data_IF_207517219488
#
_entry.id   IF_207517219488
#
_cell.length_a   1.000
_cell.length_b   1.000
_cell.length_c   1.000
_cell.angle_alpha   90.00
_cell.angle_beta   90.00
_cell.angle_gamma   90.00
#
_symmetry.space_group_name_H-M   'P 1'
#
loop_
_entity.id
_entity.type
_entity.pdbx_description
1 polymer ?
#
# COMPACT_ATOMS: atom_id res chain seq x y z
N UNK A 1 -0.82 33.85 4.79
CA UNK A 1 0.40 33.07 4.84
C UNK A 1 -0.01 31.83 5.77
N UNK A 2 0.28 30.73 5.39
CA UNK A 2 -0.19 29.42 6.37
C UNK A 2 0.51 29.00 7.44
N UNK A 3 -0.15 29.03 8.35
CA UNK A 3 0.26 29.17 10.21
C UNK A 3 0.59 27.82 10.58
N UNK A 4 0.87 26.97 9.40
CA UNK A 4 0.89 25.57 9.54
C UNK A 4 2.09 25.34 10.18
N UNK A 5 3.48 25.79 10.53
CA UNK A 5 4.47 25.57 11.05
C UNK A 5 4.42 25.86 12.56
N UNK A 6 3.47 26.36 13.07
CA UNK A 6 3.12 27.34 14.63
C UNK A 6 2.44 26.19 14.66
N UNK A 7 1.09 25.99 14.24
CA UNK A 7 0.35 24.77 14.60
C UNK A 7 1.02 23.61 15.05
N UNK A 8 2.00 23.22 14.25
CA UNK A 8 2.19 22.08 14.21
C UNK A 8 3.91 22.33 15.40
N UNK A 9 4.25 22.53 15.60
CA UNK A 9 5.46 23.63 16.84
C UNK A 9 4.35 23.17 18.26
N UNK A 10 3.10 23.36 18.71
CA UNK A 10 2.20 24.30 19.35
C UNK A 10 1.77 22.26 19.74
N UNK A 11 1.38 21.85 18.68
CA UNK A 11 0.85 19.82 19.15
C UNK A 11 1.71 19.47 19.28
N UNK A 12 3.24 19.55 18.87
CA UNK A 12 4.69 18.52 19.60
C UNK A 12 4.57 18.79 20.81
N UNK A 13 4.18 20.01 21.22
CA UNK A 13 4.72 20.96 22.79
C UNK A 13 3.20 20.03 23.69
N UNK A 14 2.35 20.38 22.99
CA UNK A 14 1.06 19.55 23.86
C UNK A 14 1.10 18.05 23.81
N UNK A 15 1.90 17.25 23.19
CA UNK A 15 2.13 15.78 23.32
C UNK A 15 3.45 15.87 23.84
N UNK A 16 4.26 16.53 24.49
CA UNK A 16 4.97 16.36 25.52
C UNK A 16 6.50 16.17 25.21
N UNK A 17 6.50 17.07 23.70
CA UNK A 17 8.08 17.09 23.07
C UNK A 17 8.55 18.17 23.57
N UNK A 18 9.71 18.11 23.83
CA UNK A 18 10.74 19.57 24.58
C UNK A 18 10.70 20.82 23.58
N UNK A 19 10.35 21.81 24.25
CA UNK A 19 10.33 23.36 22.98
C UNK A 19 11.43 23.18 22.30
N UNK A 20 12.54 22.89 22.24
CA UNK A 20 13.54 22.85 21.50
C UNK A 20 13.31 22.18 20.45
N UNK A 21 12.97 20.98 20.59
CA UNK A 21 12.73 19.99 20.14
C UNK A 21 11.81 20.22 19.36
N UNK A 22 10.98 20.35 19.90
CA UNK A 22 9.62 20.86 18.76
C UNK A 22 9.58 21.63 17.65
N UNK A 23 10.45 23.05 17.94
CA UNK A 23 10.62 24.31 16.97
C UNK A 23 11.61 23.80 16.07
N UNK A 24 12.49 22.65 16.16
CA UNK A 24 13.69 22.09 15.43
C UNK A 24 12.93 21.46 14.22
N UNK A 25 11.83 20.28 14.42
CA UNK A 25 11.16 19.48 13.73
C UNK A 25 10.33 20.68 12.71
N UNK A 26 9.69 21.53 13.58
CA UNK A 26 8.54 22.42 12.60
C UNK A 26 9.45 23.07 11.59
N UNK A 27 11.21 23.49 11.64
CA UNK A 27 11.52 24.12 11.16
C UNK A 27 11.86 22.89 9.90
N UNK A 28 12.62 21.97 10.51
CA UNK A 28 12.81 21.11 9.22
C UNK A 28 11.51 20.57 8.26
N UNK A 29 10.46 20.17 9.05
CA UNK A 29 9.41 20.43 7.78
C UNK A 29 8.68 21.15 7.43
N UNK A 30 9.01 22.41 7.67
CA UNK A 30 8.77 23.69 7.26
C UNK A 30 9.46 23.83 5.68
N UNK A 31 10.73 23.40 5.97
CA UNK A 31 11.79 23.63 4.59
C UNK A 31 11.63 22.73 3.99
N UNK A 32 11.47 21.74 4.28
CA UNK A 32 11.18 20.23 3.23
C UNK A 32 9.38 20.53 2.48
N UNK A 33 8.49 20.93 3.25
CA UNK A 33 7.18 21.42 2.20
C UNK A 33 7.60 22.56 1.45
N UNK A 34 8.73 23.70 1.82
CA UNK A 34 9.05 24.64 0.42
C UNK A 34 9.82 24.30 -0.20
N UNK A 35 11.16 23.33 -0.02
CA UNK A 35 11.43 23.12 -1.13
C UNK A 35 10.84 22.23 -2.25
N UNK A 36 9.81 21.42 -1.95
CA UNK A 36 8.95 20.98 -2.87
C UNK A 36 7.61 21.79 -3.51
N UNK A 37 7.89 22.96 -2.99
CA UNK A 37 6.67 23.92 -3.98
C UNK A 37 5.58 23.84 -3.62
N UNK A 38 4.69 22.72 -2.06
CA UNK A 38 3.77 22.04 -1.73
C UNK A 38 3.30 23.13 -0.59
N UNK A 39 1.92 22.91 -0.56
CA UNK A 39 1.30 23.38 0.65
C UNK A 39 1.00 22.52 2.00
N UNK A 40 1.77 22.68 3.20
CA UNK A 40 2.13 21.85 3.87
C UNK A 40 1.05 21.07 4.49
N UNK A 41 -0.39 21.86 4.37
CA UNK A 41 -1.87 20.80 4.79
C UNK A 41 -1.84 20.31 3.86
N UNK A 42 -1.40 19.78 2.54
CA UNK A 42 -2.06 19.20 0.85
C UNK A 42 -0.75 18.28 1.28
N UNK A 43 0.63 18.70 1.89
CA UNK A 43 1.90 17.71 1.73
C UNK A 43 1.64 16.83 3.45
N UNK A 44 1.76 17.23 4.20
CA UNK A 44 1.60 16.48 5.61
C UNK A 44 0.56 16.39 5.73
N UNK A 45 -0.64 16.99 5.93
CA UNK A 45 -1.80 17.32 6.13
C UNK A 45 -2.00 17.93 7.98
N UNK A 46 -3.44 18.31 7.90
CA UNK A 46 -3.63 18.93 9.04
C UNK A 46 -2.33 18.80 10.45
N UNK A 47 -1.78 19.46 10.68
CA UNK A 47 -0.20 19.87 11.61
C UNK A 47 -0.49 18.81 13.11
N UNK A 48 -1.88 18.73 13.16
CA UNK A 48 -2.00 18.27 14.81
C UNK A 48 -2.35 16.87 14.40
N UNK A 49 -2.84 16.49 13.15
CA UNK A 49 -2.62 14.84 13.15
C UNK A 49 -0.96 14.35 12.76
N UNK A 50 -0.46 15.26 12.00
CA UNK A 50 1.18 14.69 11.46
C UNK A 50 1.99 15.18 13.06
N UNK A 51 1.88 16.18 14.19
CA UNK A 51 2.44 15.86 14.77
C UNK A 51 1.85 14.66 16.29
N UNK A 52 0.76 14.38 15.96
CA UNK A 52 0.50 13.17 16.91
C UNK A 52 1.13 11.94 16.27
N UNK A 53 1.16 11.64 14.91
CA UNK A 53 1.97 10.54 14.31
C UNK A 53 3.61 10.44 14.87
N UNK A 54 4.02 11.99 14.61
CA UNK A 54 5.32 12.40 14.70
C UNK A 54 6.13 11.68 16.42
N UNK A 55 5.04 12.38 17.34
CA UNK A 55 5.33 12.02 18.54
C UNK A 55 5.14 11.05 19.13
N UNK A 56 4.21 9.78 18.08
CA UNK A 56 3.87 8.06 18.52
C UNK A 56 5.23 7.38 17.97
N UNK A 57 6.07 7.90 16.88
CA UNK A 57 7.19 7.05 16.44
C UNK A 57 8.36 8.09 17.33
N UNK A 58 8.44 9.01 17.70
CA UNK A 58 9.23 9.14 18.33
C UNK A 58 9.29 8.80 20.01
N UNK A 59 7.98 8.30 20.60
CA UNK A 59 7.51 7.31 22.23
C UNK A 59 7.63 6.12 21.96
N UNK A 60 7.68 5.57 20.84
CA UNK A 60 7.98 3.95 20.60
C UNK A 60 9.41 4.14 20.56
N UNK A 61 9.86 2.84 21.42
CA UNK A 61 11.24 2.78 21.83
C UNK A 61 11.81 2.65 20.61
N UNK A 62 12.68 2.67 19.76
CA UNK A 62 13.56 2.67 18.97
C UNK A 62 14.31 1.47 19.27
N UNK A 63 13.44 0.17 18.92
CA UNK A 63 14.17 -1.05 18.59
C UNK A 63 15.78 -0.56 17.78
N UNK A 64 16.99 -0.73 18.55
CA UNK A 64 17.82 -0.36 18.00
C UNK A 64 17.95 -1.26 16.68
N UNK A 65 17.79 -0.41 15.87
CA UNK A 65 18.39 -1.75 14.52
C UNK A 65 19.57 -2.54 14.20
N UNK A 66 19.60 -3.43 15.12
CA UNK A 66 20.64 -4.36 14.85
C UNK A 66 19.36 -5.58 14.53
N UNK A 67 18.23 -5.60 13.92
CA UNK A 67 17.54 -7.17 13.49
C UNK A 67 18.46 -7.40 12.62
N UNK A 68 18.98 -8.84 13.19
CA UNK A 68 19.63 -10.13 13.04
C UNK A 68 18.61 -10.04 11.58
N UNK A 69 19.43 -9.82 10.35
CA UNK A 69 19.06 -10.61 8.87
C UNK A 69 18.55 -11.62 9.17
N UNK A 70 17.21 -12.22 9.30
CA UNK A 70 16.69 -12.93 9.29
C UNK A 70 17.06 -13.50 7.60
N UNK A 71 17.17 -14.73 7.27
CA UNK A 71 17.75 -15.02 6.02
C UNK A 71 16.86 -14.37 5.08
N UNK A 72 17.29 -14.40 4.17
CA UNK A 72 16.51 -13.35 3.37
C UNK A 72 15.53 -14.58 2.19
N UNK A 73 14.02 -14.31 2.32
CA UNK A 73 13.20 -15.36 1.81
C UNK A 73 14.15 -15.65 -0.21
N UNK A 74 13.29 -16.41 -0.37
CA UNK A 74 13.54 -16.35 -1.78
C UNK A 74 12.79 -15.26 -2.44
N UNK A 75 13.49 -14.82 -3.54
CA UNK A 75 13.06 -13.87 -4.59
C UNK A 75 11.80 -14.10 -4.95
N UNK A 76 10.38 -13.43 -4.88
CA UNK A 76 9.41 -13.72 -5.11
C UNK A 76 8.61 -12.75 -6.51
N UNK A 77 8.94 -11.58 -6.37
CA UNK A 77 9.07 -10.77 -7.55
C UNK A 77 10.71 -9.81 -7.97
N UNK A 78 10.80 -10.20 -9.38
CA UNK A 78 12.08 -9.54 -10.08
C UNK A 78 12.06 -8.34 -11.01
N UNK A 79 12.01 -7.13 -11.56
CA UNK A 79 11.93 -6.36 -12.58
C UNK A 79 13.36 -6.13 -13.29
N UNK A 80 13.21 -6.54 -13.83
CA UNK A 80 15.39 -5.97 -14.70
C UNK A 80 14.72 -5.30 -15.72
N UNK A 81 15.09 -3.60 -15.85
CA UNK A 81 15.07 -2.74 -16.92
C UNK A 81 13.70 -2.64 -17.38
N UNK A 82 12.80 -2.67 -16.46
CA UNK A 82 11.53 -2.77 -17.05
C UNK A 82 11.03 -1.49 -17.24
N UNK A 83 10.28 -1.51 -19.07
CA UNK A 83 9.87 -0.32 -19.14
C UNK A 83 8.33 -0.54 -19.97
N UNK A 84 7.54 0.97 -20.52
CA UNK A 84 6.13 0.57 -20.77
C UNK A 84 6.10 2.09 -21.65
N UNK A 85 5.65 1.64 -22.76
CA UNK A 85 5.35 2.66 -24.27
C UNK A 85 4.09 2.26 -23.98
N UNK A 86 3.17 3.44 -24.60
CA UNK A 86 1.91 3.07 -25.51
C UNK A 86 2.83 4.66 -26.65
N UNK A 87 2.36 3.14 -27.86
CA UNK A 87 2.64 4.55 -29.26
C UNK A 87 3.68 5.09 -28.91
N UNK A 88 3.84 6.72 -28.72
CA UNK A 88 4.94 7.20 -28.76
C UNK A 88 4.98 8.29 -27.55
N UNK A 89 4.11 7.45 -26.30
CA UNK A 89 4.37 8.22 -25.22
C UNK A 89 4.67 6.89 -24.23
N UNK A 90 6.44 7.37 -23.71
CA UNK A 90 6.22 6.51 -22.68
C UNK A 90 5.77 7.09 -21.19
N UNK A 91 5.55 5.89 -20.52
CA UNK A 91 4.98 5.91 -19.27
C UNK A 91 6.23 6.16 -18.10
N UNK A 92 7.25 5.02 -18.05
CA UNK A 92 8.13 4.85 -17.34
C UNK A 92 9.05 4.03 -17.89
N UNK A 93 10.57 4.33 -18.08
CA UNK A 93 11.49 2.80 -18.40
C UNK A 93 12.64 2.99 -17.38
N UNK A 94 13.40 1.38 -17.74
CA UNK A 94 14.45 1.00 -16.87
C UNK A 94 13.94 0.85 -15.39
N UNK A 95 12.81 0.67 -14.82
CA UNK A 95 12.60 0.06 -13.58
C UNK A 95 13.16 -1.36 -13.64
N UNK A 96 13.92 -1.24 -12.04
CA UNK A 96 14.22 -2.26 -11.61
C UNK A 96 13.85 -2.40 -9.79
N UNK A 97 13.46 -3.66 -9.43
CA UNK A 97 13.06 -3.60 -8.59
C UNK A 97 12.73 -5.31 -7.58
N UNK A 98 13.11 -5.49 -6.92
CA UNK A 98 13.32 -7.08 -6.38
C UNK A 98 12.96 -7.13 -4.90
N UNK A 99 11.93 -8.10 -4.55
CA UNK A 99 10.78 -7.98 -3.39
C UNK A 99 10.73 -9.62 -3.33
N UNK A 100 11.52 -9.57 -1.79
CA UNK A 100 11.49 -11.43 -1.45
C UNK A 100 10.66 -11.87 -0.19
N UNK A 101 10.79 -12.86 -0.37
CA UNK A 101 9.68 -12.93 0.73
C UNK A 101 10.03 -12.57 2.67
N UNK A 102 8.80 -12.08 3.21
CA UNK A 102 9.25 -11.47 3.65
C UNK A 102 9.43 -9.73 3.89
N UNK A 103 9.46 -9.18 2.95
CA UNK A 103 9.60 -8.25 2.68
C UNK A 103 8.71 -7.52 1.91
N UNK A 104 8.33 -6.03 2.36
CA UNK A 104 6.97 -5.27 2.10
C UNK A 104 7.81 -3.91 1.09
N UNK A 105 7.06 -3.60 -0.16
CA UNK A 105 7.82 -2.84 -1.02
C UNK A 105 6.69 -1.73 -1.48
N UNK A 106 7.24 -0.91 -0.90
CA UNK A 106 6.35 0.29 -1.82
C UNK A 106 6.37 1.07 -2.91
N UNK A 107 5.26 1.27 -3.80
CA UNK A 107 5.32 2.11 -5.25
C UNK A 107 4.86 3.36 -4.90
N UNK A 108 5.70 4.74 -5.29
CA UNK A 108 5.48 5.79 -4.82
C UNK A 108 5.45 7.02 -6.13
N UNK A 109 5.01 7.77 -6.17
CA UNK A 109 4.88 9.08 -7.48
C UNK A 109 3.89 9.61 -7.52
N UNK A 110 3.75 10.33 -8.38
CA UNK A 110 2.58 11.19 -9.18
C UNK A 110 1.87 10.64 -9.45
N UNK A 111 0.67 11.29 -9.52
CA UNK A 111 -0.85 10.43 -10.66
C UNK A 111 -0.41 10.49 -11.90
N UNK A 112 -0.55 9.18 -12.33
CA UNK A 112 -0.29 9.76 -13.57
C UNK A 112 1.14 8.87 -14.28
N UNK A 113 2.33 8.88 -13.09
CA UNK A 113 3.48 8.01 -13.31
C UNK A 113 3.73 6.53 -13.79
N UNK A 114 2.28 5.98 -14.06
CA UNK A 114 2.05 4.60 -14.19
C UNK A 114 2.01 3.47 -13.05
N UNK A 115 1.80 4.01 -11.81
CA UNK A 115 1.89 2.97 -10.43
C UNK A 115 1.38 1.91 -10.80
N UNK A 116 0.29 2.08 -10.83
CA UNK A 116 -1.18 0.88 -11.47
C UNK A 116 -0.69 0.04 -12.77
N UNK A 117 -0.38 0.19 -13.90
CA UNK A 117 0.49 -0.03 -14.72
C UNK A 117 1.54 -0.98 -14.61
N UNK A 118 2.43 -0.49 -13.94
CA UNK A 118 3.75 -1.21 -13.28
C UNK A 118 3.20 -2.44 -12.41
N UNK A 119 2.20 -2.30 -11.42
CA UNK A 119 1.32 -3.19 -10.84
C UNK A 119 0.93 -4.22 -11.21
N UNK A 120 0.18 -3.81 -12.85
CA UNK A 120 -0.33 -4.43 -13.71
C UNK A 120 0.64 -5.74 -14.35
N UNK A 121 1.90 -5.02 -14.93
CA UNK A 121 2.59 -5.76 -15.55
C UNK A 121 3.21 -6.82 -14.58
N UNK A 122 3.80 -6.50 -13.15
CA UNK A 122 4.04 -7.40 -11.89
C UNK A 122 2.50 -8.17 -11.81
N UNK A 123 1.42 -8.40 -12.01
CA UNK A 123 0.69 -9.29 -11.90
C UNK A 123 0.65 -10.15 -13.02
N UNK A 124 1.13 -9.61 -14.44
CA UNK A 124 1.39 -10.59 -15.67
C UNK A 124 -0.14 -9.94 -16.40
N UNK A 125 -0.68 -9.22 -15.80
CA UNK A 125 -2.26 -8.37 -16.75
C UNK A 125 -2.00 -7.51 -17.86
N UNK A 126 -0.30 -7.08 -17.96
CA UNK A 126 -0.39 -6.17 -19.22
C UNK A 126 1.48 -6.71 -19.55
N UNK A 127 1.60 -6.72 -20.32
CA UNK A 127 3.20 -7.04 -20.86
C UNK A 127 3.97 -5.85 -20.92
N UNK A 128 5.07 -5.75 -20.22
CA UNK A 128 6.58 -4.79 -20.39
C UNK A 128 6.38 -4.41 -21.59
N UNK A 129 7.25 -3.06 -22.14
CA UNK A 129 7.43 -3.08 -23.48
C UNK A 129 8.98 -3.56 -24.04
N UNK A 130 9.76 -3.73 -22.69
CA UNK A 130 10.79 -3.60 -22.51
C UNK A 130 11.47 -4.34 -20.98
N UNK A 131 12.62 -5.30 -20.82
CA UNK A 131 12.84 -5.71 -19.97
C UNK A 131 12.69 -7.08 -19.54
N UNK A 132 12.56 -7.61 -18.46
CA UNK A 132 11.91 -8.60 -17.99
C UNK A 132 11.60 -8.63 -16.64
N UNK A 133 10.49 -9.65 -16.32
CA UNK A 133 9.14 -10.03 -14.74
C UNK A 133 9.93 -11.30 -14.63
N UNK A 134 10.34 -11.41 -13.21
CA UNK A 134 10.38 -12.89 -12.79
C UNK A 134 9.17 -13.06 -11.78
N UNK A 135 8.48 -13.65 -11.32
CA UNK A 135 7.68 -13.74 -10.30
C UNK A 135 7.11 -14.72 -9.92
N UNK A 136 6.46 -15.32 -8.91
CA UNK A 136 5.97 -16.44 -8.64
C UNK A 136 4.55 -16.79 -9.04
N UNK A 137 4.14 -17.79 -8.77
CA UNK A 137 3.32 -18.14 -9.56
C UNK A 137 1.68 -17.99 -8.74
N UNK A 138 1.92 -17.60 -7.69
CA UNK A 138 0.49 -17.49 -6.53
C UNK A 138 0.65 -15.81 -6.36
N UNK A 139 -0.37 -15.68 -6.54
CA UNK A 139 -0.25 -13.84 -6.67
C UNK A 139 -2.04 -13.26 -6.40
N UNK A 140 -2.00 -12.35 -5.32
CA UNK A 140 -3.08 -12.06 -5.33
C UNK A 140 -2.79 -10.57 -5.28
N UNK A 141 -4.00 -10.54 -6.44
CA UNK A 141 -3.83 -8.47 -7.07
C UNK A 141 -5.19 -7.81 -6.85
N UNK A 142 -5.01 -6.82 -5.96
CA UNK A 142 -6.10 -6.02 -5.10
C UNK A 142 -5.79 -4.49 -6.38
N UNK A 143 -6.76 -4.73 -7.28
CA UNK A 143 -7.07 -3.55 -8.10
C UNK A 143 -7.82 -2.33 -7.01
N UNK A 144 -7.17 -1.08 -7.43
CA UNK A 144 -7.91 0.21 -6.96
C UNK A 144 -9.14 0.06 -7.35
N UNK A 145 -10.10 0.42 -8.29
CA UNK A 145 -11.31 0.34 -8.69
C UNK A 145 -11.50 -0.80 -9.73
N UNK A 146 -11.89 -2.26 -9.14
CA UNK A 146 -11.65 -3.09 -9.66
C UNK A 146 -12.35 -4.65 -9.56
N UNK A 147 -13.09 -5.27 -10.20
CA UNK A 147 -13.46 -6.66 -9.89
C UNK A 147 -14.46 -7.56 -9.55
N UNK A 148 -15.73 -6.48 -9.07
CA UNK A 148 -16.65 -6.54 -8.06
C UNK A 148 -17.64 -7.01 -9.25
N UNK A 149 -18.60 -8.01 -9.38
CA UNK A 149 -20.08 -7.66 -9.65
C UNK A 149 -20.89 -7.12 -8.40
N UNK A 150 -21.08 -6.17 -9.18
CA UNK A 150 -22.20 -5.11 -8.02
C UNK A 150 -23.63 -5.70 -7.57
N UNK A 151 -24.30 -6.91 -8.32
CA UNK A 151 -25.31 -7.47 -8.33
C UNK A 151 -25.10 -8.99 -7.25
N UNK A 152 -23.94 -9.09 -7.06
CA UNK A 152 -23.42 -10.32 -6.38
C UNK A 152 -23.29 -9.72 -5.21
N UNK A 153 -23.75 -10.79 -4.05
CA UNK A 153 -23.51 -10.59 -2.76
C UNK A 153 -21.69 -10.85 -2.51
N UNK A 154 -21.34 -10.71 -1.36
CA UNK A 154 -20.03 -11.04 -0.94
C UNK A 154 -19.54 -12.62 -0.04
N UNK A 155 -20.41 -13.60 -0.28
CA UNK A 155 -20.61 -15.07 -0.58
C UNK A 155 -20.48 -15.68 -1.95
N UNK A 156 -21.00 -14.79 -2.80
CA UNK A 156 -21.09 -15.45 -3.88
C UNK A 156 -19.83 -15.10 -4.35
N UNK A 157 -19.03 -13.62 -4.00
CA UNK A 157 -17.87 -13.23 -5.12
C UNK A 157 -16.82 -14.40 -3.91
N UNK A 158 -16.88 -14.82 -2.73
CA UNK A 158 -15.90 -15.96 -1.89
C UNK A 158 -16.12 -17.04 -2.77
N UNK A 159 -17.49 -17.70 -3.06
CA UNK A 159 -17.83 -18.59 -4.08
C UNK A 159 -17.00 -18.80 -5.15
N UNK A 160 -16.95 -17.53 -6.51
CA UNK A 160 -16.71 -17.39 -7.30
C UNK A 160 -15.09 -17.43 -7.70
N UNK A 161 -14.77 -16.51 -6.61
CA UNK A 161 -13.16 -16.39 -6.93
C UNK A 161 -12.51 -18.02 -6.20
N UNK A 162 -12.99 -18.68 -5.24
CA UNK A 162 -12.62 -19.20 -4.89
C UNK A 162 -12.67 -20.78 -5.70
N UNK A 163 -13.71 -20.76 -6.61
CA UNK A 163 -14.17 -21.77 -7.66
C UNK A 163 -12.74 -21.79 -8.64
N UNK A 164 -12.19 -20.39 -9.46
CA UNK A 164 -11.11 -20.38 -10.14
C UNK A 164 -9.44 -21.35 -9.08
N UNK A 165 -9.49 -20.72 -7.58
CA UNK A 165 -9.06 -21.12 -6.97
C UNK A 165 -9.11 -22.78 -6.84
N UNK A 166 -10.20 -23.53 -8.03
CA UNK A 166 -10.21 -25.20 -6.98
C UNK A 166 -10.85 -25.16 -5.35
N UNK A 167 -11.16 -24.25 -5.01
CA UNK A 167 -12.35 -24.65 -3.62
C UNK A 167 -13.23 -24.82 -3.87
N UNK A 168 -13.74 -25.71 -2.71
CA UNK A 168 -15.21 -26.29 -2.38
C UNK A 168 -15.62 -25.14 -2.17
N UNK A 169 -17.22 -24.69 -2.58
CA UNK A 169 -18.00 -23.27 -1.93
C UNK A 169 -18.26 -23.27 -0.45
N UNK A 170 -18.57 -24.23 0.13
CA UNK A 170 -18.38 -24.40 1.48
C UNK A 170 -16.98 -23.44 2.30
N UNK A 171 -15.87 -24.20 1.62
CA UNK A 171 -14.21 -23.56 2.11
C UNK A 171 -14.33 -22.25 1.64
N UNK A 172 -14.83 -21.47 0.13
CA UNK A 172 -14.37 -20.74 -0.24
C UNK A 172 -15.15 -19.45 0.80
N UNK A 173 -16.30 -19.96 0.87
CA UNK A 173 -17.45 -18.85 2.17
C UNK A 173 -16.21 -18.77 3.55
N UNK A 174 -16.54 -19.75 3.93
CA UNK A 174 -15.32 -19.88 5.35
C UNK A 174 -14.59 -19.41 5.45
N UNK A 175 -13.51 -19.29 4.60
CA UNK A 175 -11.91 -18.29 4.62
C UNK A 175 -12.63 -17.08 4.18
N UNK A 176 -12.97 -16.74 3.29
CA UNK A 176 -13.75 -15.50 3.06
C UNK A 176 -14.21 -14.59 4.25
N UNK A 177 -15.16 -15.07 5.04
CA UNK A 177 -15.60 -14.69 5.94
C UNK A 177 -14.65 -14.61 6.83
N UNK A 178 -14.06 -15.26 7.17
CA UNK A 178 -12.76 -15.03 8.47
C UNK A 178 -11.87 -13.93 8.30
N UNK A 179 -11.46 -14.18 6.57
CA UNK A 179 -10.18 -13.20 5.96
C UNK A 179 -11.11 -11.62 6.66
N UNK A 180 -12.42 -11.57 6.27
CA UNK A 180 -13.38 -10.06 6.49
C UNK A 180 -13.27 -9.90 7.29
N UNK A 181 -13.10 -10.90 8.72
CA UNK A 181 -13.59 -10.57 9.82
C UNK A 181 -11.95 -9.50 10.30
N UNK A 182 -11.01 -10.15 9.83
CA UNK A 182 -9.64 -9.34 10.10
C UNK A 182 -9.74 -8.06 9.78
N UNK A 183 -10.41 -7.90 8.73
CA UNK A 183 -10.58 -6.30 8.68
C UNK A 183 -11.83 -5.62 9.35
N UNK A 184 -12.32 -5.98 10.20
CA UNK A 184 -13.06 -5.59 11.13
C UNK A 184 -14.65 -5.64 10.43
N UNK A 185 -15.01 -6.65 9.42
CA UNK A 185 -15.80 -6.51 8.59
C UNK A 185 -16.84 -8.04 8.67
N UNK A 186 -17.91 -8.51 8.70
CA UNK A 186 -18.80 -9.20 8.99
C UNK A 186 -19.70 -8.91 7.71
N UNK A 187 -19.50 -9.68 6.65
CA UNK A 187 -19.96 -9.63 5.59
C UNK A 187 -22.03 -10.32 5.62
N UNK A 188 -23.14 -9.14 4.96
CA UNK A 188 -24.64 -10.01 5.54
C UNK A 188 -24.64 -10.85 4.18
N UNK A 189 -25.33 -12.03 4.27
CA UNK A 189 -25.51 -12.64 3.08
C UNK A 189 -26.49 -12.62 2.22
N UNK A 190 -27.20 -11.29 2.03
CA UNK A 190 -28.29 -10.98 1.50
C UNK A 190 -27.69 -9.47 0.83
N UNK A 191 -26.78 -8.92 1.17
CA UNK A 191 -26.81 -7.92 0.44
C UNK A 191 -25.89 -7.98 -0.38
N UNK A 192 -25.79 -7.55 -1.99
CA UNK A 192 -25.31 -6.95 -2.74
C UNK A 192 -24.12 -5.95 -2.84
N UNK A 193 -23.39 -6.28 -3.23
CA UNK A 193 -22.14 -5.34 -3.44
C UNK A 193 -21.94 -4.06 -4.01
N UNK A 194 -23.04 -3.57 -4.56
CA UNK A 194 -23.15 -2.50 -5.40
C UNK A 194 -23.74 -1.38 -4.06
N UNK A 195 -24.64 -1.92 -3.06
CA UNK A 195 -24.92 -1.61 -2.09
C UNK A 195 -24.25 -0.86 -0.72
N UNK A 196 -22.63 -1.90 -1.01
CA UNK A 196 -21.71 -1.73 0.24
C UNK A 196 -20.84 -0.13 0.25
N UNK A 197 -20.69 0.33 1.05
CA UNK A 197 -19.53 1.77 1.35
C UNK A 197 -18.69 1.37 0.18
N UNK A 198 -17.69 2.27 -0.30
CA UNK A 198 -16.74 2.43 -1.46
C UNK A 198 -15.61 1.40 -0.34
N UNK A 199 -15.45 1.42 0.64
CA UNK A 199 -14.24 1.19 1.95
C UNK A 199 -14.49 -0.56 2.12
N UNK A 200 -15.93 -0.71 2.23
CA UNK A 200 -16.29 -1.84 2.05
C UNK A 200 -16.30 -2.91 1.27
N UNK A 201 -16.83 -2.28 0.04
CA UNK A 201 -15.81 -2.81 -1.44
C UNK A 201 -14.54 -3.10 -1.29
N UNK A 202 -13.64 -1.84 -0.77
CA UNK A 202 -12.32 -2.43 -1.07
C UNK A 202 -12.01 -3.45 0.26
N UNK A 203 -12.14 -3.40 1.49
CA UNK A 203 -12.20 -4.49 2.13
C UNK A 203 -12.44 -6.11 1.29
N UNK A 204 -13.72 -6.03 0.96
CA UNK A 204 -14.07 -7.33 0.15
C UNK A 204 -13.33 -7.43 -0.97
N UNK A 205 -12.20 -6.73 -1.74
CA UNK A 205 -10.93 -6.12 -2.89
C UNK A 205 -9.58 -7.42 -2.25
N UNK A 206 -9.50 -6.59 -0.90
CA UNK A 206 -8.49 -7.54 -0.17
C UNK A 206 -8.89 -8.77 0.16
N UNK A 207 -10.19 -8.95 0.50
CA UNK A 207 -10.26 -10.50 1.06
C UNK A 207 -10.64 -11.44 -0.42
N UNK A 208 -10.78 -11.10 -1.52
CA UNK A 208 -10.65 -11.78 -2.70
C UNK A 208 -9.34 -11.92 -3.35
N UNK A 209 -8.15 -11.29 -3.23
CA UNK A 209 -6.92 -11.20 -3.22
C UNK A 209 -6.18 -12.22 -2.32
N UNK A 210 -6.60 -11.63 -1.20
CA UNK A 210 -5.86 -13.15 -0.36
C UNK A 210 -6.22 -14.35 -0.53
N UNK A 211 -7.68 -14.86 -0.72
CA UNK A 211 -8.59 -15.81 -0.69
C UNK A 211 -7.80 -17.54 -0.72
N UNK A 212 -7.18 -17.16 -2.22
CA UNK A 212 -6.61 -18.78 -2.51
C UNK A 212 -4.84 -18.76 -2.20
N UNK A 213 -4.07 -17.93 -0.91
CA UNK A 213 -2.73 -18.03 0.10
C UNK A 213 -2.41 -17.61 -0.81
N UNK A 214 -2.34 -16.20 -1.54
CA UNK A 214 -1.23 -16.57 -2.39
C UNK A 214 0.32 -16.14 -1.94
N UNK A 215 1.52 -16.08 -2.15
CA UNK A 215 3.23 -15.68 -2.18
C UNK A 215 3.66 -14.41 -2.46
N UNK A 216 2.57 -13.75 -3.32
CA UNK A 216 2.63 -12.22 -3.74
C UNK A 216 1.59 -11.45 -3.35
N UNK A 217 1.41 -10.22 -2.74
CA UNK A 217 0.22 -9.74 -2.81
C UNK A 217 0.80 -8.36 -3.94
N UNK A 218 -0.06 -7.84 -4.22
CA UNK A 218 0.01 -6.92 -5.01
C UNK A 218 -1.48 -5.88 -5.12
N UNK A 219 -0.89 -4.56 -3.89
CA UNK A 219 -2.14 -3.72 -3.64
C UNK A 219 -1.89 -2.60 -4.56
N UNK A 220 -2.96 -1.74 -5.18
CA UNK A 220 -3.20 -0.66 -5.81
C UNK A 220 -3.95 0.09 -4.84
N UNK A 221 -3.47 1.43 -3.76
CA UNK A 221 -4.07 2.03 -3.28
C UNK A 221 -5.44 1.53 -2.38
N UNK A 222 -5.10 0.15 -1.89
CA UNK A 222 -5.73 -0.40 -1.20
C UNK A 222 -6.65 0.24 -0.30
N UNK A 223 -6.45 1.32 0.38
CA UNK A 223 -7.09 1.60 1.54
C UNK A 223 -7.82 3.43 0.99
N UNK A 224 -7.87 3.28 0.26
CA UNK A 224 -9.52 4.23 -0.40
C UNK A 224 -10.32 3.75 0.40
N UNK A 225 -11.14 4.63 0.73
CA UNK A 225 -12.48 5.19 1.31
C UNK A 225 -12.24 4.22 3.24
N UNK A 226 -11.24 3.84 3.19
CA UNK A 226 -10.80 3.50 4.55
C UNK A 226 -11.37 4.19 5.65
N UNK A 227 -11.42 4.22 6.76
CA UNK A 227 -11.72 5.24 8.01
C UNK A 227 -10.50 4.51 8.80
N UNK A 228 -9.99 5.59 10.21
CA UNK A 228 -8.72 5.14 10.38
C UNK A 228 -8.45 3.91 11.29
N UNK A 229 -9.27 2.97 11.87
CA UNK A 229 -9.37 1.62 12.16
C UNK A 229 -9.27 0.75 10.87
N UNK A 230 -10.10 0.76 10.18
CA UNK A 230 -9.67 -0.20 9.02
C UNK A 230 -8.39 0.33 8.27
N UNK A 231 -8.03 1.17 7.80
CA UNK A 231 -6.61 1.80 7.90
C UNK A 231 -5.40 0.88 8.84
N UNK A 232 -5.75 0.80 10.38
CA UNK A 232 -5.07 0.81 11.01
C UNK A 232 -5.23 -1.25 10.89
N UNK A 233 -6.00 -1.89 10.90
CA UNK A 233 -6.59 -3.15 10.68
C UNK A 233 -5.81 -3.28 9.37
N UNK A 234 -5.87 -2.86 8.15
CA UNK A 234 -4.98 -2.82 6.87
C UNK A 234 -3.35 -2.94 6.88
N UNK A 235 -2.79 -1.92 7.32
CA UNK A 235 -1.37 -2.42 7.93
C UNK A 235 -0.64 -3.63 9.06
N UNK A 236 -1.27 -3.29 10.38
CA UNK A 236 -1.90 -4.78 10.65
C UNK A 236 -1.39 -5.97 10.04
N UNK A 237 -2.59 -6.13 9.01
CA UNK A 237 -2.45 -7.32 8.12
C UNK A 237 -1.14 -7.63 7.00
N UNK A 238 -0.37 -6.20 6.40
CA UNK A 238 0.41 -6.05 5.78
C UNK A 238 1.50 -6.84 6.87
N UNK A 239 1.61 -6.36 7.73
CA UNK A 239 2.33 -6.85 8.51
C UNK A 239 2.62 -8.63 8.67
N UNK A 240 1.20 -8.91 9.12
CA UNK A 240 1.16 -10.04 9.18
C UNK A 240 1.39 -11.35 8.28
N UNK A 241 1.56 -10.68 6.97
CA UNK A 241 1.61 -11.01 5.90
C UNK A 241 2.95 -11.51 5.01
N UNK A 242 4.13 -10.29 6.00
CA UNK A 242 5.44 -10.29 5.64
C UNK A 242 5.81 -11.41 6.73
N UNK A 243 5.02 -10.97 7.83
CA UNK A 243 5.74 -12.43 8.85
C UNK A 243 5.41 -13.72 8.79
N UNK A 244 4.74 -14.13 8.27
CA UNK A 244 4.12 -15.42 7.32
C UNK A 244 4.93 -15.63 6.40
N UNK A 245 6.28 -14.93 5.77
CA UNK A 245 7.15 -14.91 4.65
C UNK A 245 6.41 -14.50 3.51
N UNK A 246 5.59 -13.96 2.91
CA UNK A 246 4.76 -13.53 2.12
C UNK A 246 5.44 -12.36 1.56
N UNK A 247 5.29 -11.80 0.02
CA UNK A 247 5.71 -10.82 -0.31
C UNK A 247 4.91 -9.76 -0.68
N UNK A 248 5.14 -8.00 -0.27
CA UNK A 248 3.64 -7.12 -0.68
C UNK A 248 4.06 -6.15 -1.02
N UNK A 249 3.97 -6.08 -2.20
CA UNK A 249 3.87 -4.63 -2.97
C UNK A 249 3.14 -3.87 -2.87
N UNK A 250 2.91 -2.72 -2.26
CA UNK A 250 1.83 -1.41 -2.11
C UNK A 250 1.90 -0.29 -2.76
N UNK A 251 1.00 0.02 -3.96
CA UNK A 251 0.65 1.41 -4.14
C UNK A 251 0.58 2.27 -3.41
N UNK A 252 1.21 3.71 -3.10
CA UNK A 252 0.85 4.87 -2.23
C UNK A 252 1.45 5.87 -2.83
N UNK A 253 0.19 6.78 -2.46
CA UNK A 253 0.48 7.90 -2.47
C UNK A 253 0.87 8.80 -1.35
N UNK A 254 1.12 8.03 -0.08
CA UNK A 254 1.22 8.62 1.48
C UNK A 254 2.15 8.47 1.65
N UNK A 255 3.18 9.44 1.93
CA UNK A 255 4.83 9.46 1.90
C UNK A 255 5.13 8.99 3.46
N UNK A 256 4.00 9.05 4.71
CA UNK A 256 4.06 8.75 5.68
C UNK A 256 3.86 6.73 6.08
N UNK A 257 3.52 6.35 4.69
CA UNK A 257 3.70 5.01 5.02
C UNK A 257 5.15 4.55 4.51
N UNK A 258 6.06 4.95 4.19
CA UNK A 258 7.32 4.22 3.91
C UNK A 258 7.94 3.88 4.53
N UNK A 259 7.68 4.53 6.09
CA UNK A 259 8.84 3.35 7.56
C UNK A 259 7.99 1.98 7.73
N UNK A 260 6.70 1.98 6.95
CA UNK A 260 6.38 0.35 7.48
C UNK A 260 6.56 -0.50 6.36
N UNK A 261 7.34 -0.08 5.55
CA UNK A 261 8.41 -0.95 4.05
C UNK A 261 9.59 -1.31 4.05
N UNK A 262 10.00 -2.01 3.58
CA UNK A 262 11.34 -2.18 3.58
C UNK A 262 11.97 -1.96 2.41
N UNK A 263 11.43 -1.48 1.15
CA UNK A 263 11.62 -0.70 0.06
C UNK A 263 11.02 -0.45 -0.92
N UNK A 264 11.45 1.27 -1.28
CA UNK A 264 10.61 2.47 -1.79
C UNK A 264 10.69 2.51 -3.44
N UNK A 265 10.16 2.29 -4.01
CA UNK A 265 10.40 2.67 -5.64
C UNK A 265 9.55 3.72 -5.88
N UNK A 266 10.14 4.80 -6.26
CA UNK A 266 9.98 6.20 -6.57
C UNK A 266 9.80 6.34 -8.17
N UNK A 267 8.87 5.91 -9.19
CA UNK A 267 8.63 6.11 -9.89
C UNK A 267 8.75 7.40 -10.96
N UNK A 268 8.57 8.00 -10.18
CA UNK A 268 8.86 9.47 -10.54
C UNK A 268 9.95 9.65 -11.32
N UNK A 269 11.16 9.48 -10.15
CA UNK A 269 11.99 10.06 -10.34
C UNK A 269 13.28 9.50 -11.91
N UNK A 270 12.10 7.89 -11.86
CA UNK A 270 12.80 6.64 -13.18
C UNK A 270 12.71 7.50 -14.39
N UNK A 271 11.72 8.70 -14.27
CA UNK A 271 11.27 9.25 -15.38
C UNK A 271 12.40 10.18 -16.27
N UNK A 272 13.06 10.67 -15.19
CA UNK A 272 14.08 11.60 -15.63
C UNK A 272 16.03 11.45 -16.32
N UNK A 273 15.46 10.45 -16.84
CA UNK A 273 16.86 9.85 -17.44
C UNK A 273 17.17 10.33 -18.91
N UNK A 274 17.74 11.55 -18.91
CA UNK A 274 18.64 12.21 -19.95
C UNK A 274 18.11 11.67 -21.60
N UNK A 275 17.90 13.14 -22.22
CA UNK A 275 18.52 13.20 -23.27
C UNK A 275 18.81 14.62 -23.49
#
# INVERSE_FOLDING_TARGET
>A
MNDWPTRFEAELIRLGLQPGRARQLSTETADQAGENAADPDHFFGPAHLYARHLVAELQTPAAGTTATRCEAGPVMLRLSGVGKRYRSRTVFSGVDLAVRGGEVAAIVGANGCGKSTLLRICAGLTAPSSGTVHRVRRIGFVPQDGGLAGWLTADEHFTLFGAAAGMVPRKARSTGTHLASLLAWRPSGAQPVQELSGGTRQKLNLVLGQLHGPDLLLLDEPYQGFDQGAYLDFWRQVHAWRDAGRAVVVVTHLLHELQNVDHVLDLGAVSGGTA
#
